data_IF_032061547557
#
_entry.id   IF_032061547557
#
_cell.length_a   1.000
_cell.length_b   1.000
_cell.length_c   1.000
_cell.angle_alpha   90.00
_cell.angle_beta   90.00
_cell.angle_gamma   90.00
#
_symmetry.space_group_name_H-M   'P 1'
#
loop_
_entity.id
_entity.type
_entity.pdbx_description
1 polymer ?
#
# COMPACT_ATOMS: atom_id res chain seq x y z
N UNK A 1 -14.48 -0.07 -17.99
CA UNK A 1 -12.95 0.51 -17.63
C UNK A 1 -12.60 -0.29 -16.23
N UNK A 2 -11.25 -0.91 -16.02
CA UNK A 2 -11.56 -1.49 -15.09
C UNK A 2 -10.83 -0.60 -13.88
N UNK A 3 -11.10 -0.31 -12.57
CA UNK A 3 -10.75 -0.11 -11.52
C UNK A 3 -10.30 -0.76 -10.71
N UNK A 4 -9.04 -1.32 -10.97
CA UNK A 4 -8.30 -2.26 -9.98
C UNK A 4 -8.32 -2.27 -8.85
N UNK A 5 -7.84 -1.11 -8.04
CA UNK A 5 -7.66 -0.86 -6.74
C UNK A 5 -9.39 -0.99 -6.03
N UNK A 6 -10.57 -0.22 -6.71
CA UNK A 6 -11.79 -0.46 -6.18
C UNK A 6 -12.29 -2.38 -6.18
N UNK A 7 -12.20 -2.52 -6.87
CA UNK A 7 -12.36 -4.28 -7.37
C UNK A 7 -12.19 -4.83 -6.52
N UNK A 8 -10.29 -4.66 -5.77
CA UNK A 8 -9.84 -5.26 -4.71
C UNK A 8 -10.63 -4.91 -3.41
N UNK A 9 -11.05 -3.77 -3.25
CA UNK A 9 -11.47 -3.24 -2.72
C UNK A 9 -12.47 -3.89 -2.55
N UNK A 10 -13.68 -3.94 -2.85
CA UNK A 10 -14.88 -4.81 -3.10
C UNK A 10 -14.82 -6.24 -2.97
N UNK A 11 -13.87 -7.02 -3.34
CA UNK A 11 -13.26 -8.56 -3.16
C UNK A 11 -12.90 -8.64 -1.49
N UNK A 12 -12.31 -7.95 -1.53
CA UNK A 12 -11.77 -8.04 0.56
C UNK A 12 -13.21 -8.14 1.15
N UNK A 13 -13.58 -6.86 0.76
CA UNK A 13 -15.11 -6.13 1.95
C UNK A 13 -15.98 -7.59 2.03
N UNK A 14 -16.27 -8.33 0.68
CA UNK A 14 -17.11 -9.48 0.40
C UNK A 14 -16.67 -10.48 1.49
N UNK A 15 -15.34 -10.71 0.95
CA UNK A 15 -14.64 -11.95 1.90
C UNK A 15 -14.90 -11.68 3.24
N UNK A 16 -14.63 -10.40 3.99
CA UNK A 16 -14.89 -9.67 5.55
C UNK A 16 -16.35 -10.28 5.89
N UNK A 17 -17.15 -9.81 4.78
CA UNK A 17 -18.58 -10.20 5.45
C UNK A 17 -18.93 -11.26 4.99
N UNK A 18 -18.67 -12.02 4.30
CA UNK A 18 -18.95 -13.86 4.79
C UNK A 18 -18.16 -14.56 5.43
N UNK A 19 -16.64 -14.65 5.85
CA UNK A 19 -15.91 -15.53 6.46
C UNK A 19 -15.23 -14.63 7.62
N UNK A 20 -15.35 -13.33 7.59
CA UNK A 20 -15.14 -12.27 9.22
C UNK A 20 -16.00 -12.49 10.38
N UNK A 21 -15.18 -12.41 11.89
CA UNK A 21 -15.41 -12.60 12.52
C UNK A 21 -15.72 -11.09 13.13
N UNK A 22 -17.09 -11.03 14.17
CA UNK A 22 -16.68 -10.05 14.60
C UNK A 22 -16.43 -9.82 15.94
N UNK A 23 -15.29 -8.64 16.29
CA UNK A 23 -14.32 -8.74 17.02
C UNK A 23 -14.39 -6.57 17.71
N UNK A 24 -14.67 -6.55 18.94
CA UNK A 24 -14.59 -4.95 19.17
C UNK A 24 -15.08 -4.18 18.62
N UNK A 25 -16.73 -4.01 17.86
CA UNK A 25 -17.20 -3.54 16.98
C UNK A 25 -17.08 -3.20 15.67
N UNK A 26 -16.13 -4.17 15.12
CA UNK A 26 -15.88 -4.17 13.73
C UNK A 26 -15.92 -5.41 12.96
N UNK A 27 -16.03 -5.88 11.91
CA UNK A 27 -15.71 -7.27 11.52
C UNK A 27 -14.60 -7.59 10.97
N UNK A 28 -14.02 -8.67 10.87
CA UNK A 28 -12.38 -8.50 10.85
C UNK A 28 -12.18 -9.99 9.95
N UNK A 29 -11.23 -10.36 8.78
CA UNK A 29 -10.27 -10.80 8.64
C UNK A 29 -9.20 -11.19 8.79
N UNK A 30 -8.57 -11.70 9.46
CA UNK A 30 -6.99 -12.32 9.83
C UNK A 30 -6.33 -12.89 8.64
N UNK A 31 -4.91 -12.63 8.69
CA UNK A 31 -3.77 -13.01 7.25
C UNK A 31 -4.22 -12.91 5.94
N UNK A 32 -5.17 -11.83 4.91
CA UNK A 32 -5.55 -11.43 4.13
C UNK A 32 -4.22 -11.03 3.21
N UNK A 33 -3.77 -12.02 1.88
CA UNK A 33 -3.03 -11.48 1.08
C UNK A 33 -4.10 -11.01 0.12
N UNK A 34 -3.70 -9.35 -0.08
CA UNK A 34 -4.36 -9.02 -1.27
C UNK A 34 -3.92 -9.30 -2.66
N UNK A 35 -3.14 -10.05 -2.95
CA UNK A 35 -2.87 -10.36 -4.42
C UNK A 35 -1.65 -9.15 -4.67
N UNK A 36 -0.86 -9.54 -5.90
CA UNK A 36 -0.13 -9.31 -6.56
C UNK A 36 -0.76 -8.19 -7.84
N UNK A 37 -0.18 -6.92 -7.62
CA UNK A 37 -1.07 -5.86 -8.32
C UNK A 37 0.24 -5.56 -9.51
N UNK A 38 -0.04 -5.81 -10.77
CA UNK A 38 0.73 -5.13 -11.99
C UNK A 38 0.31 -3.67 -12.29
N UNK A 39 1.52 -2.49 -11.52
CA UNK A 39 1.74 -1.21 -11.55
C UNK A 39 2.21 -1.22 -12.96
N UNK A 40 3.13 -1.76 -13.83
CA UNK A 40 3.47 -1.53 -15.01
C UNK A 40 2.11 -0.93 -16.24
N UNK A 41 1.44 -1.25 -15.75
CA UNK A 41 0.24 -1.21 -16.80
C UNK A 41 -0.64 -0.18 -16.29
N UNK A 42 -0.67 0.32 -15.59
CA UNK A 42 -1.54 0.90 -14.52
C UNK A 42 -1.03 2.93 -14.34
N UNK A 43 -2.57 3.26 -15.11
CA UNK A 43 -2.52 4.54 -15.20
C UNK A 43 -3.30 5.12 -13.41
N UNK A 44 -2.34 5.38 -12.76
CA UNK A 44 -2.44 5.71 -11.46
C UNK A 44 -3.34 6.91 -11.16
N UNK A 45 -3.09 7.94 -12.30
CA UNK A 45 -4.13 9.10 -12.06
C UNK A 45 -5.67 9.00 -11.91
N UNK A 46 -6.06 7.70 -13.01
CA UNK A 46 -7.20 7.02 -12.86
C UNK A 46 -7.40 6.37 -11.84
N UNK A 47 -6.47 5.47 -11.57
CA UNK A 47 -6.75 4.47 -10.12
C UNK A 47 -7.15 6.15 -8.68
N UNK A 48 -6.95 7.06 -8.83
CA UNK A 48 -6.78 8.37 -7.57
C UNK A 48 -8.21 8.68 -7.97
N UNK A 49 -8.57 9.12 -9.15
CA UNK A 49 -9.85 9.49 -9.36
C UNK A 49 -10.77 8.47 -8.99
N UNK A 50 -10.51 7.24 -9.12
CA UNK A 50 -11.35 6.61 -8.77
C UNK A 50 -11.70 5.98 -7.53
N UNK A 51 -10.54 6.10 -6.76
CA UNK A 51 -10.61 6.06 -5.13
C UNK A 51 -11.10 7.75 -4.65
N UNK A 52 -11.02 8.63 -5.05
CA UNK A 52 -11.71 9.73 -4.89
C UNK A 52 -13.35 9.89 -5.07
N UNK A 53 -13.80 9.28 -6.28
CA UNK A 53 -15.05 8.50 -6.47
C UNK A 53 -15.63 7.78 -5.92
N UNK A 54 -14.86 7.05 -5.08
CA UNK A 54 -15.16 5.52 -3.83
C UNK A 54 -15.70 6.30 -2.86
N UNK A 55 -15.10 7.25 -2.10
CA UNK A 55 -14.65 8.24 -1.18
C UNK A 55 -15.96 9.34 -1.01
N UNK A 56 -16.39 9.55 -2.33
CA UNK A 56 -17.43 10.47 -2.33
C UNK A 56 -18.82 9.82 -2.28
N UNK A 57 -19.23 8.71 -3.07
CA UNK A 57 -20.01 8.37 -2.29
C UNK A 57 -20.52 7.43 -1.31
N UNK A 58 -19.14 7.10 -0.91
CA UNK A 58 -19.58 7.14 0.75
C UNK A 58 -19.52 8.48 1.84
N UNK A 59 -19.17 9.64 1.33
CA UNK A 59 -19.65 10.77 2.19
C UNK A 59 -18.36 10.66 2.90
N UNK A 60 -17.20 10.28 2.62
CA UNK A 60 -15.85 10.34 3.07
C UNK A 60 -15.27 11.40 2.69
N UNK A 61 -14.79 12.54 3.70
CA UNK A 61 -13.85 13.79 3.00
C UNK A 61 -12.60 13.02 2.58
N UNK A 62 -12.28 13.13 1.08
CA UNK A 62 -10.20 12.92 0.97
C UNK A 62 -10.16 13.59 1.54
N UNK A 63 -10.32 14.78 2.00
CA UNK A 63 -8.72 15.34 2.03
C UNK A 63 -8.15 15.27 3.25
N UNK A 64 -9.23 14.60 4.34
CA UNK A 64 -9.14 14.33 5.83
C UNK A 64 -8.43 13.33 5.61
N UNK A 65 -8.56 11.80 4.73
CA UNK A 65 -7.93 10.81 4.56
C UNK A 65 -6.54 11.19 4.33
N UNK A 66 -5.99 11.78 3.39
CA UNK A 66 -4.80 12.01 2.81
C UNK A 66 -4.64 12.98 3.86
N UNK A 67 -5.10 13.93 4.64
CA UNK A 67 -4.23 14.77 5.75
C UNK A 67 -3.65 13.78 6.44
N UNK A 68 -4.07 12.72 6.86
CA UNK A 68 -4.19 12.13 8.15
C UNK A 68 -2.94 11.02 7.80
N UNK A 69 -2.73 10.75 6.50
CA UNK A 69 -2.11 9.54 6.28
C UNK A 69 -1.07 9.92 5.85
N UNK A 70 -0.47 11.41 5.56
CA UNK A 70 0.33 12.39 4.35
C UNK A 70 1.98 11.66 5.51
N UNK A 71 1.95 12.22 6.80
CA UNK A 71 2.95 12.39 7.47
C UNK A 71 3.61 10.61 7.38
N UNK A 72 2.65 9.50 7.77
CA UNK A 72 3.05 8.73 7.44
C UNK A 72 3.70 8.16 6.21
N UNK A 73 3.05 8.41 5.18
CA UNK A 73 3.45 7.88 4.21
C UNK A 73 4.52 8.62 3.50
N UNK A 74 4.62 10.02 3.99
CA UNK A 74 6.31 10.67 3.50
C UNK A 74 7.67 10.25 4.89
N UNK A 75 7.16 9.76 6.03
CA UNK A 75 8.35 8.97 6.70
C UNK A 75 8.55 7.63 6.30
N UNK A 76 7.66 6.85 5.87
CA UNK A 76 7.89 5.47 5.13
C UNK A 76 9.27 5.45 3.80
N UNK A 77 8.19 6.81 2.64
CA UNK A 77 9.30 6.92 1.71
C UNK A 77 10.77 7.40 2.37
N UNK A 78 10.76 8.12 3.19
CA UNK A 78 11.88 8.56 3.82
C UNK A 78 13.18 7.44 4.21
N UNK A 79 12.06 6.59 5.08
CA UNK A 79 13.00 5.53 5.68
C UNK A 79 13.44 4.50 4.85
N UNK A 80 12.38 4.08 3.64
CA UNK A 80 13.10 3.20 2.22
C UNK A 80 13.95 3.61 1.72
N UNK A 81 13.72 5.37 0.98
CA UNK A 81 15.07 5.82 0.78
C UNK A 81 16.57 5.86 1.41
N UNK A 82 16.28 5.85 2.56
CA UNK A 82 17.45 6.11 3.55
C UNK A 82 17.98 4.63 3.17
N UNK A 83 17.15 3.74 3.67
CA UNK A 83 18.13 2.35 3.27
C UNK A 83 18.25 1.50 2.37
N UNK A 84 18.32 2.13 1.04
CA UNK A 84 18.26 2.12 0.14
C UNK A 84 19.95 2.79 -0.34
N UNK A 85 19.55 3.64 -0.02
CA UNK A 85 20.86 4.58 0.03
C UNK A 85 22.01 4.45 1.11
N UNK A 86 21.88 3.87 1.83
CA UNK A 86 22.85 3.29 2.72
C UNK A 86 23.20 1.63 2.86
N UNK A 87 22.35 0.89 1.86
CA UNK A 87 23.23 -0.26 1.64
C UNK A 87 23.67 -0.27 0.27
N UNK A 88 23.40 1.03 -0.51
CA UNK A 88 23.86 0.80 -1.76
C UNK A 88 25.93 1.96 -1.57
N UNK A 89 25.95 2.79 -0.37
CA UNK A 89 27.04 3.17 -0.15
C UNK A 89 27.71 2.12 1.14
N UNK A 90 27.35 1.62 1.79
CA UNK A 90 28.08 0.95 2.52
C UNK A 90 28.74 -0.48 1.71
N UNK A 91 27.81 -0.98 0.83
CA UNK A 91 28.43 -2.34 0.29
C UNK A 91 29.63 -1.75 -0.80
N UNK A 92 29.54 -0.23 -1.41
CA UNK A 92 30.60 0.94 -3.00
C UNK A 92 30.46 -0.40 -3.85
N UNK A 93 28.43 -0.85 -4.10
CA UNK A 93 28.30 -1.39 -5.07
C UNK A 93 26.82 -0.94 -5.49
N UNK A 94 26.99 -0.69 -6.50
CA UNK A 94 25.41 -0.42 -6.66
C UNK A 94 24.68 -1.66 -7.41
N UNK A 95 24.68 -2.41 -6.41
CA UNK A 95 24.20 -3.85 -6.52
C UNK A 95 22.30 -3.64 -6.06
N UNK A 96 21.44 -3.19 -7.09
CA UNK A 96 20.62 -2.78 -7.02
C UNK A 96 19.39 -4.24 -6.78
N UNK A 97 19.66 -5.18 -6.75
CA UNK A 97 19.52 -6.91 -6.37
C UNK A 97 19.67 -6.90 -4.57
N UNK A 98 20.50 -6.23 -4.48
CA UNK A 98 19.92 -6.81 -2.52
C UNK A 98 18.37 -6.53 -2.08
N UNK A 99 18.51 -7.73 -0.87
CA UNK A 99 17.21 -8.12 0.03
C UNK A 99 17.24 -7.00 0.88
N UNK A 100 18.22 -6.35 1.07
CA UNK A 100 18.07 -5.61 2.15
C UNK A 100 17.53 -4.00 1.92
N UNK A 101 16.98 -3.72 0.72
CA UNK A 101 16.18 -2.36 0.81
C UNK A 101 14.67 -2.27 1.49
N UNK A 102 14.66 -2.13 2.49
CA UNK A 102 13.70 -2.61 3.70
C UNK A 102 13.48 -1.62 4.85
N UNK A 103 12.55 -1.06 5.43
CA UNK A 103 11.87 -0.79 6.06
C UNK A 103 10.79 -0.75 7.07
N UNK A 104 10.51 -0.61 8.44
CA UNK A 104 9.77 -1.55 9.34
C UNK A 104 9.90 -0.13 10.22
N UNK A 105 8.47 -0.27 10.63
CA UNK A 105 8.05 1.13 11.97
C UNK A 105 6.67 0.17 12.58
N UNK A 106 6.28 0.72 13.71
CA UNK A 106 5.39 0.45 14.71
C UNK A 106 4.01 0.87 13.91
N UNK A 107 3.64 1.57 12.89
CA UNK A 107 2.67 1.81 12.53
C UNK A 107 1.35 0.98 12.10
N UNK A 108 0.33 1.13 11.51
CA UNK A 108 -0.85 0.69 10.19
C UNK A 108 0.16 -0.43 9.09
N UNK A 109 0.86 0.52 8.50
CA UNK A 109 1.86 -0.03 7.75
C UNK A 109 3.29 -0.33 8.41
N UNK A 110 3.80 -1.27 8.58
CA UNK A 110 4.16 -1.81 9.72
C UNK A 110 6.10 -2.24 9.31
N UNK A 111 5.86 -2.70 7.64
CA UNK A 111 6.82 -3.35 6.88
C UNK A 111 6.95 -2.91 5.54
N UNK A 112 8.11 -2.36 4.75
CA UNK A 112 7.74 -2.27 3.51
C UNK A 112 9.10 -2.91 2.85
N UNK A 113 9.59 -3.97 2.23
CA UNK A 113 10.50 -4.27 0.97
C UNK A 113 10.69 -4.27 -0.35
N UNK A 114 11.61 -3.72 -1.19
CA UNK A 114 12.07 -3.44 -2.60
C UNK A 114 12.88 -4.68 -3.08
N UNK A 115 12.40 -5.56 -3.58
CA UNK A 115 13.31 -6.57 -4.38
C UNK A 115 13.28 -6.16 -5.95
N UNK A 116 14.17 -5.83 -6.58
CA UNK A 116 14.54 -5.94 -7.71
C UNK A 116 15.10 -6.86 -8.40
N UNK A 117 15.13 -7.15 -9.55
CA UNK A 117 15.51 -8.88 -10.31
C UNK A 117 15.70 -7.87 -11.38
N UNK A 118 16.79 -8.11 -12.48
CA UNK A 118 16.47 -7.23 -13.92
C UNK A 118 15.58 -7.59 -15.02
N UNK A 119 15.07 -6.25 -15.33
CA UNK A 119 13.86 -6.09 -15.66
C UNK A 119 12.26 -6.26 -14.93
N UNK A 120 12.46 -6.40 -13.62
CA UNK A 120 11.51 -6.38 -12.57
C UNK A 120 11.80 -5.47 -11.90
N UNK A 121 10.91 -5.44 -11.07
CA UNK A 121 10.72 -4.13 -9.54
C UNK A 121 9.76 -4.99 -8.76
N UNK A 122 9.43 -5.44 -7.32
CA UNK A 122 8.39 -5.59 -6.75
C UNK A 122 8.45 -4.62 -5.03
N UNK A 123 7.83 -4.06 -4.59
CA UNK A 123 7.13 -3.98 -3.38
C UNK A 123 6.05 -4.51 -2.73
N UNK A 124 6.83 -5.01 -1.71
CA UNK A 124 5.61 -5.70 -0.32
C UNK A 124 5.98 -4.90 0.58
N UNK A 125 4.46 -5.06 0.91
CA UNK A 125 3.99 -4.03 1.92
C UNK A 125 3.34 -5.09 3.11
N UNK A 126 3.71 -4.82 4.34
CA UNK A 126 2.63 -5.38 5.22
C UNK A 126 2.33 -4.39 5.80
N UNK A 127 0.51 -4.71 6.35
CA UNK A 127 0.05 -3.98 7.41
C UNK A 127 -0.62 -4.71 8.23
N UNK A 128 -0.18 -4.41 8.95
CA UNK A 128 -0.98 -4.73 10.44
C UNK A 128 -2.35 -4.90 11.16
N UNK A 129 -2.61 -3.90 10.76
CA UNK A 129 -4.17 -3.50 10.60
C UNK A 129 -4.77 -2.41 9.53
N UNK A 130 -5.67 -2.50 9.22
CA UNK A 130 -6.63 -1.49 7.93
C UNK A 130 -7.54 -1.82 8.11
N UNK A 131 -8.84 -0.42 8.17
CA UNK A 131 -9.90 -0.32 7.24
C UNK A 131 -10.25 -0.12 5.91
N UNK A 132 -10.54 -1.29 5.81
CA UNK A 132 -10.30 -1.52 4.14
C UNK A 132 -11.63 -0.92 3.53
N UNK A 133 -12.31 -0.41 3.80
CA UNK A 133 -13.66 0.73 3.68
C UNK A 133 -12.72 2.34 3.45
N UNK A 134 -11.93 2.51 4.39
CA UNK A 134 -12.10 3.77 4.64
C UNK A 134 -10.39 4.40 4.42
N UNK A 135 -9.15 3.33 4.82
CA UNK A 135 -8.05 4.01 4.61
C UNK A 135 -7.31 2.91 3.68
N UNK A 136 -7.76 1.53 3.38
CA UNK A 136 -6.64 0.53 2.05
C UNK A 136 -7.02 1.09 1.44
N UNK A 137 -7.81 1.69 0.89
CA UNK A 137 -7.97 2.16 -0.93
C UNK A 137 -6.82 3.01 -1.12
N UNK A 138 -6.57 3.91 -0.30
CA UNK A 138 -5.49 4.80 -0.22
C UNK A 138 -4.26 4.71 -0.21
N UNK A 139 -3.87 3.46 1.13
CA UNK A 139 -2.64 2.62 1.32
C UNK A 139 -2.75 1.66 0.12
N UNK A 140 -3.52 1.37 -0.96
CA UNK A 140 -2.90 0.89 -1.90
C UNK A 140 -2.41 1.76 -2.72
N UNK A 141 -2.90 2.56 -3.18
CA UNK A 141 -2.59 3.44 -4.04
C UNK A 141 -1.08 4.05 -3.64
N UNK A 142 -0.93 4.76 -2.51
CA UNK A 142 0.26 5.10 -1.60
C UNK A 142 1.38 4.18 -2.16
N UNK A 143 1.23 2.55 -1.67
CA UNK A 143 2.53 1.87 -1.81
C UNK A 143 2.34 1.58 -3.73
N UNK A 144 1.55 1.77 -4.52
CA UNK A 144 2.00 2.03 -6.11
C UNK A 144 2.42 3.07 -6.77
N UNK A 145 2.30 4.13 -5.91
CA UNK A 145 3.42 5.64 -6.48
C UNK A 145 4.46 5.76 -5.37
N UNK A 146 4.37 5.04 -4.48
CA UNK A 146 5.94 4.56 -3.59
C UNK A 146 7.12 3.74 -4.35
N UNK A 147 6.72 2.59 -4.97
CA UNK A 147 7.88 2.00 -5.75
C UNK A 147 8.32 2.93 -7.12
N UNK A 148 7.30 3.09 -7.48
CA UNK A 148 7.42 4.23 -9.16
C UNK A 148 8.66 5.48 -8.16
N UNK A 149 8.20 6.21 -7.17
CA UNK A 149 9.12 7.24 -6.83
C UNK A 149 10.48 6.40 -6.21
N UNK A 150 10.78 5.87 -5.59
CA UNK A 150 11.55 5.57 -5.10
C UNK A 150 13.02 4.77 -6.29
N UNK A 151 12.29 4.02 -7.21
CA UNK A 151 13.58 3.49 -7.81
C UNK A 151 13.87 4.30 -9.24
N UNK A 152 12.68 5.45 -9.63
CA UNK A 152 13.04 6.97 -10.28
C UNK A 152 14.32 7.69 -9.39
N UNK A 153 13.88 8.27 -8.28
CA UNK A 153 14.48 8.75 -7.48
C UNK A 153 15.88 8.59 -7.12
N UNK A 154 16.34 7.12 -6.79
CA UNK A 154 17.38 6.32 -5.91
C UNK A 154 18.20 5.44 -7.36
N UNK A 155 17.99 6.13 -8.72
CA UNK A 155 18.35 5.57 -9.51
C UNK A 155 18.34 4.19 -10.12
N UNK A 156 17.81 3.21 -9.64
CA UNK A 156 17.45 1.81 -10.25
C UNK A 156 17.40 1.71 -11.76
N UNK A 157 17.89 0.55 -12.16
CA UNK A 157 17.76 0.22 -13.92
C UNK A 157 16.65 0.31 -14.47
N UNK A 158 16.12 0.63 -15.47
CA UNK A 158 14.33 0.90 -16.06
C UNK A 158 14.14 -0.90 -15.58
N UNK A 159 12.62 -1.06 -14.50
CA UNK A 159 12.14 -1.95 -14.36
C UNK A 159 10.93 -1.87 -15.17
N UNK A 160 11.01 -3.40 -16.28
CA UNK A 160 9.91 -3.36 -17.77
C UNK A 160 8.63 -3.74 -16.47
N UNK A 161 8.67 -4.50 -15.40
CA UNK A 161 7.74 -4.90 -14.70
C UNK A 161 7.57 -4.63 -13.64
N UNK A 162 6.84 -3.84 -12.55
CA UNK A 162 6.55 -3.41 -11.69
C UNK A 162 5.33 -4.04 -10.72
N UNK A 163 5.57 -4.50 -9.70
CA UNK A 163 3.95 -5.35 -8.71
C UNK A 163 4.29 -4.52 -7.86
N UNK A 164 3.48 -4.80 -6.70
CA UNK A 164 3.22 -4.68 -5.35
C UNK A 164 2.29 -5.68 -5.10
N UNK A 165 2.65 -6.08 -4.08
CA UNK A 165 2.19 -7.37 -3.02
C UNK A 165 1.79 -6.63 -1.78
N UNK A 166 0.64 -6.91 -1.32
CA UNK A 166 0.16 -6.20 0.09
C UNK A 166 -0.49 -7.41 1.08
N UNK A 167 0.04 -7.36 2.21
CA UNK A 167 -0.11 -8.45 3.27
C UNK A 167 -0.88 -7.92 4.26
N UNK A 168 -2.01 -8.13 4.77
CA UNK A 168 -2.73 -7.44 5.77
C UNK A 168 -3.14 -8.43 7.02
N UNK A 169 -2.63 -8.00 8.19
CA UNK A 169 -2.62 -9.04 9.21
C UNK A 169 -4.48 -8.69 9.73
N UNK A 170 -4.92 -7.52 9.76
CA UNK A 170 -6.14 -7.24 10.49
C UNK A 170 -6.89 -6.96 9.36
N UNK A 171 -7.58 -7.28 8.46
CA UNK A 171 -8.44 -6.68 7.92
C UNK A 171 -9.81 -6.31 8.22
N UNK A 172 -10.24 -5.37 8.31
CA UNK A 172 -11.52 -5.18 8.57
C UNK A 172 -13.02 -4.26 8.60
N UNK A 173 -13.77 -3.70 8.87
CA UNK A 173 -14.40 -2.75 8.74
C UNK A 173 -15.26 -2.44 10.17
N UNK A 174 -15.54 -1.20 10.37
CA UNK A 174 -16.13 -0.66 11.43
C UNK A 174 -18.01 -1.24 11.24
N UNK A 175 -18.70 -1.94 12.18
CA UNK A 175 -19.96 -2.07 12.40
C UNK A 175 -21.09 -1.11 12.63
N UNK A 176 -20.57 -0.04 13.54
CA UNK A 176 -21.25 1.30 13.50
C UNK A 176 -20.10 2.00 12.55
N UNK A 177 -20.89 3.24 12.74
CA UNK A 177 -19.50 4.48 12.05
C UNK A 177 -18.86 5.03 13.57
N UNK A 178 -17.55 4.54 13.68
CA UNK A 178 -16.71 5.42 14.48
C UNK A 178 -17.16 6.48 14.63
N UNK A 179 -17.30 7.41 16.14
CA UNK A 179 -17.78 8.59 15.87
C UNK A 179 -16.73 9.79 14.70
N UNK A 180 -17.50 10.53 14.12
CA UNK A 180 -16.77 10.78 12.81
C UNK A 180 -16.07 12.27 13.46
N UNK A 181 -14.88 12.28 13.68
CA UNK A 181 -14.12 13.20 14.84
C UNK A 181 -13.71 14.86 13.00
#
# INVERSE_FOLDING_TARGET
MSKVIIDKIQEITESIKKDGKEVNGTKELTGVVVSKLDVSKMDLIKEENAVRDYYSKLNINTQAIRSLEHNLYEFIYRGLRQAVEQTLYFDKTQDYTSRRFVFSTTDCISHVQILYRPGQAELFMYVRSTDVVKLFPWDMLFACKLLNRVLLESGFPEAKKRFVTIMVASAHFYLKPAAMY
#
